data_IF_758678914962
#
_entry.id   IF_758678914962
#
_cell.length_a   1.000
_cell.length_b   1.000
_cell.length_c   1.000
_cell.angle_alpha   90.00
_cell.angle_beta   90.00
_cell.angle_gamma   90.00
#
_symmetry.space_group_name_H-M   'P 1'
#
loop_
_entity.id
_entity.type
_entity.pdbx_description
1 polymer ?
#
# COMPACT_ATOMS: atom_id res chain seq x y z
N UNK A 1 -3.68 -5.32 18.58
CA UNK A 1 -3.82 -4.53 17.31
C UNK A 1 -2.96 -5.28 16.62
N UNK A 2 -4.16 -5.56 15.42
CA UNK A 2 -2.93 -6.90 14.40
C UNK A 2 -1.79 -6.43 13.95
N UNK A 3 -1.54 -5.54 13.45
CA UNK A 3 0.19 -5.08 13.22
C UNK A 3 0.90 -5.49 14.38
N UNK A 4 0.98 -5.43 15.26
CA UNK A 4 1.53 -6.14 16.54
C UNK A 4 1.28 -7.43 16.59
N UNK A 5 0.26 -8.02 16.29
CA UNK A 5 0.18 -9.33 16.80
C UNK A 5 1.02 -10.50 15.31
N UNK A 6 0.92 -9.67 14.18
CA UNK A 6 1.94 -10.77 13.48
C UNK A 6 3.12 -10.66 13.34
N UNK A 7 3.32 -9.78 14.38
CA UNK A 7 5.06 -9.07 14.55
C UNK A 7 5.17 -9.65 15.99
N UNK A 8 4.20 -10.88 16.48
CA UNK A 8 4.30 -11.25 17.95
C UNK A 8 5.70 -11.29 18.80
N UNK A 9 6.61 -11.79 18.02
CA UNK A 9 8.11 -11.78 18.51
C UNK A 9 8.61 -10.80 18.87
N UNK A 10 8.48 -9.62 17.90
CA UNK A 10 9.03 -8.45 18.33
C UNK A 10 8.45 -7.84 19.26
N UNK A 11 6.80 -7.86 19.31
CA UNK A 11 6.16 -6.61 20.45
C UNK A 11 5.25 -7.60 21.83
N UNK A 12 5.75 -8.86 21.74
CA UNK A 12 4.71 -9.55 23.22
C UNK A 12 6.18 -10.58 23.70
N UNK A 13 6.94 -11.43 22.82
CA UNK A 13 7.80 -12.24 23.22
C UNK A 13 8.57 -11.91 24.49
N UNK A 14 9.58 -10.95 24.18
CA UNK A 14 10.21 -10.67 25.36
C UNK A 14 9.56 -10.20 26.47
N UNK A 15 7.99 -10.41 26.72
CA UNK A 15 7.37 -10.04 28.29
C UNK A 15 6.57 -11.26 28.03
N UNK A 16 5.99 -11.90 27.31
CA UNK A 16 4.95 -13.21 26.89
C UNK A 16 5.42 -14.30 26.98
N UNK A 17 6.75 -14.32 26.45
CA UNK A 17 7.26 -15.65 26.08
C UNK A 17 6.73 -16.00 25.07
N UNK A 18 7.02 -17.33 24.25
CA UNK A 18 6.60 -17.77 22.99
C UNK A 18 5.77 -17.38 22.15
N UNK A 19 5.60 -16.97 21.16
CA UNK A 19 3.70 -16.62 20.52
C UNK A 19 2.82 -17.86 20.38
N UNK A 20 1.71 -17.19 21.01
CA UNK A 20 0.98 -18.74 20.96
C UNK A 20 1.08 -19.49 20.21
N UNK A 21 1.04 -20.97 20.21
CA UNK A 21 0.69 -21.84 18.80
C UNK A 21 -0.63 -22.37 19.04
N UNK A 22 -1.15 -22.90 18.00
CA UNK A 22 -2.87 -23.29 17.65
C UNK A 22 -3.49 -22.80 17.33
N UNK A 23 -4.55 -23.23 16.77
CA UNK A 23 -5.73 -23.32 16.00
C UNK A 23 -6.71 -22.04 16.30
N UNK A 24 -6.53 -21.66 17.64
CA UNK A 24 -7.70 -20.45 18.04
C UNK A 24 -6.43 -18.99 17.59
N UNK A 25 -5.05 -18.92 17.87
CA UNK A 25 -4.57 -17.91 17.62
C UNK A 25 -4.32 -17.62 16.11
N UNK A 26 -4.51 -18.39 15.87
CA UNK A 26 -4.14 -18.29 13.73
C UNK A 26 -5.61 -18.38 13.51
N UNK A 27 -6.66 -18.64 13.85
CA UNK A 27 -8.12 -18.22 13.44
C UNK A 27 -8.33 -16.71 13.89
N UNK A 28 -7.76 -16.23 15.36
CA UNK A 28 -8.20 -14.98 15.40
C UNK A 28 -7.56 -14.04 14.60
N UNK A 29 -6.55 -13.98 14.06
CA UNK A 29 -5.50 -13.53 13.40
C UNK A 29 -6.23 -13.36 11.97
N UNK A 30 -6.55 -14.71 11.47
CA UNK A 30 -7.22 -15.20 9.97
C UNK A 30 -8.28 -14.05 9.87
N UNK A 31 -9.29 -13.94 11.07
CA UNK A 31 -10.98 -13.90 10.53
C UNK A 31 -10.43 -12.04 10.87
N UNK A 32 -9.26 -11.40 11.58
CA UNK A 32 -8.74 -9.85 11.78
C UNK A 32 -8.71 -9.27 9.84
N UNK A 33 -7.81 -10.22 9.32
CA UNK A 33 -7.25 -10.35 8.35
C UNK A 33 -8.48 -9.98 7.53
N UNK A 34 -9.17 -11.05 7.19
CA UNK A 34 -10.02 -11.68 5.90
C UNK A 34 -11.45 -9.89 6.48
N UNK A 35 -11.79 -9.35 7.88
CA UNK A 35 -12.67 -8.24 8.10
C UNK A 35 -11.92 -7.14 7.27
N UNK A 36 -10.92 -7.04 7.27
CA UNK A 36 -10.22 -5.79 6.64
C UNK A 36 -10.43 -6.09 5.27
N UNK A 37 -9.86 -7.18 5.03
CA UNK A 37 -10.13 -7.73 3.48
C UNK A 37 -11.36 -7.10 2.91
N UNK A 38 -12.14 -7.55 3.69
CA UNK A 38 -14.32 -7.65 2.84
C UNK A 38 -13.79 -5.76 3.36
N UNK A 39 -13.59 -5.30 4.17
CA UNK A 39 -13.51 -3.51 4.23
C UNK A 39 -12.84 -2.57 3.56
N UNK A 40 -11.77 -3.01 2.22
CA UNK A 40 -11.09 -2.45 1.31
C UNK A 40 -12.04 -3.15 0.16
N UNK A 41 -12.56 -4.66 0.07
CA UNK A 41 -12.89 -4.69 -1.10
C UNK A 41 -14.18 -4.02 -1.21
N UNK A 42 -14.71 -3.65 -0.53
CA UNK A 42 -16.24 -3.24 0.26
C UNK A 42 -15.99 -1.44 -0.39
N UNK A 43 -15.19 -1.35 0.13
CA UNK A 43 -14.67 0.18 -0.15
C UNK A 43 -14.21 0.77 -1.17
N UNK A 44 -13.71 -0.29 -2.15
CA UNK A 44 -13.14 -0.08 -3.36
C UNK A 44 -12.42 1.30 -3.88
N UNK A 45 -11.86 1.67 -2.88
CA UNK A 45 -10.37 2.82 -2.73
C UNK A 45 -10.64 3.11 -4.28
N UNK A 46 -10.37 4.18 -5.10
CA UNK A 46 -10.06 4.81 -6.63
C UNK A 46 -9.31 5.52 -6.48
N UNK A 47 -8.61 5.93 -5.31
CA UNK A 47 -7.94 7.02 -4.74
C UNK A 47 -6.83 6.91 -6.32
N UNK A 48 -6.40 8.06 -6.14
CA UNK A 48 -5.01 8.48 -7.35
C UNK A 48 -4.24 8.19 -6.29
N UNK A 49 -3.22 7.15 -6.88
CA UNK A 49 -1.71 6.97 -6.22
C UNK A 49 -0.76 7.35 -7.01
N UNK A 50 -0.21 8.46 -6.57
CA UNK A 50 1.10 8.76 -7.56
C UNK A 50 2.47 8.04 -7.46
N UNK A 51 2.92 7.66 -8.48
CA UNK A 51 4.54 6.98 -8.83
C UNK A 51 5.62 8.81 -8.77
N UNK A 52 6.28 8.29 -7.30
CA UNK A 52 7.40 9.34 -6.94
C UNK A 52 8.88 8.82 -7.72
N UNK A 53 10.20 9.42 -7.81
CA UNK A 53 11.28 9.49 -8.09
C UNK A 53 11.48 9.03 -6.39
N UNK A 54 12.23 8.29 -6.08
CA UNK A 54 12.89 8.03 -4.32
C UNK A 54 14.54 8.02 -4.66
N UNK A 55 14.99 8.79 -4.00
CA UNK A 55 15.85 8.85 -4.16
C UNK A 55 16.93 7.23 -3.50
N UNK A 56 17.92 7.05 -4.52
CA UNK A 56 18.45 5.91 -4.13
C UNK A 56 17.68 4.68 -4.88
N UNK A 57 16.40 4.89 -5.80
CA UNK A 57 15.70 3.79 -5.86
C UNK A 57 15.86 3.20 -7.91
N UNK A 58 15.82 2.46 -8.22
CA UNK A 58 15.89 2.23 -9.51
C UNK A 58 14.62 2.48 -10.55
N UNK A 59 13.45 2.48 -9.36
CA UNK A 59 12.01 2.49 -10.19
C UNK A 59 10.76 3.76 -9.23
N UNK A 60 9.75 4.27 -9.93
CA UNK A 60 9.21 4.95 -9.20
C UNK A 60 8.88 4.58 -8.10
N UNK A 61 8.22 5.01 -6.83
CA UNK A 61 7.55 4.11 -6.03
C UNK A 61 6.05 4.44 -5.92
N UNK A 62 5.38 4.02 -5.45
CA UNK A 62 3.71 4.38 -5.06
C UNK A 62 3.76 5.26 -4.07
N UNK A 63 3.16 6.54 -3.87
CA UNK A 63 2.51 6.99 -2.41
C UNK A 63 1.04 7.00 -2.13
N UNK A 64 1.10 6.01 -1.08
CA UNK A 64 -0.42 6.02 -0.60
C UNK A 64 -0.69 7.03 0.51
N UNK A 65 -0.18 8.06 0.85
CA UNK A 65 -0.36 9.09 1.14
C UNK A 65 -1.57 10.18 0.51
N UNK A 66 -2.20 9.81 0.01
CA UNK A 66 -2.92 10.46 -1.13
C UNK A 66 -4.30 10.93 -0.17
N UNK A 67 -4.37 12.53 -0.36
CA UNK A 67 -5.96 13.29 -0.20
C UNK A 67 -6.41 12.69 -0.17
N UNK A 68 -7.65 11.71 0.10
CA UNK A 68 -8.79 11.20 -0.14
C UNK A 68 -10.11 12.04 -0.01
N UNK A 69 -10.68 12.21 -1.71
CA UNK A 69 -11.84 12.91 -1.52
C UNK A 69 -13.19 11.93 -2.44
N UNK A 70 -14.80 12.54 -2.22
CA UNK A 70 -15.58 11.78 -2.50
C UNK A 70 -15.47 12.25 -4.32
N UNK A 71 -16.15 11.06 -5.28
CA UNK A 71 -15.95 11.04 -6.38
C UNK A 71 -16.63 10.52 -7.54
N UNK A 72 -17.42 10.88 -8.83
CA UNK A 72 -17.80 9.81 -9.23
C UNK A 72 -16.90 8.78 -10.05
N UNK A 73 -17.62 7.30 -9.99
CA UNK A 73 -16.74 6.34 -10.48
C UNK A 73 -16.63 6.08 -12.37
N UNK A 74 -18.02 6.17 -12.70
CA UNK A 74 -18.24 5.88 -14.07
C UNK A 74 -17.35 6.65 -14.82
N UNK A 75 -17.32 8.62 -14.48
CA UNK A 75 -16.70 9.13 -14.94
C UNK A 75 -15.12 9.05 -14.99
N UNK A 76 -14.89 8.34 -13.62
CA UNK A 76 -12.88 7.89 -13.61
C UNK A 76 -12.53 6.83 -14.52
N UNK A 77 -13.38 5.51 -14.13
CA UNK A 77 -13.29 4.85 -14.93
C UNK A 77 -13.14 4.63 -16.39
N UNK A 78 -13.54 5.61 -17.05
CA UNK A 78 -13.64 5.85 -18.75
C UNK A 78 -12.67 6.90 -18.79
N UNK A 79 -12.35 7.61 -17.96
CA UNK A 79 -11.12 8.65 -18.27
C UNK A 79 -9.58 7.54 -17.84
N UNK A 80 -9.68 6.73 -17.08
CA UNK A 80 -8.26 5.76 -17.12
C UNK A 80 -8.13 4.78 -17.67
N UNK A 81 -9.39 4.61 -18.66
CA UNK A 81 -9.47 3.48 -19.85
C UNK A 81 -8.95 4.07 -21.38
N UNK A 82 -8.90 5.19 -21.27
CA UNK A 82 -8.53 6.26 -22.06
C UNK A 82 -7.23 6.91 -21.82
N UNK A 83 -6.85 6.78 -20.92
CA UNK A 83 -5.08 7.70 -20.69
C UNK A 83 -4.73 6.76 -19.64
N UNK A 84 -4.83 5.79 -19.20
CA UNK A 84 -3.71 4.92 -19.08
C UNK A 84 -2.09 4.58 -19.93
N UNK A 85 -1.22 4.42 -18.61
CA UNK A 85 0.34 4.24 -19.25
C UNK A 85 -0.35 2.93 -19.64
N UNK A 86 0.71 2.78 -20.89
CA UNK A 86 1.32 1.45 -21.42
C UNK A 86 1.97 0.86 -19.98
N UNK A 87 1.44 -0.48 -19.86
CA UNK A 87 2.17 -1.24 -18.68
C UNK A 87 3.51 -1.13 -19.15
N UNK A 88 4.21 -1.27 -20.17
CA UNK A 88 6.06 -1.88 -21.22
C UNK A 88 6.47 -0.61 -20.79
N UNK A 89 5.65 0.72 -20.96
CA UNK A 89 6.28 1.93 -20.78
C UNK A 89 6.72 2.14 -19.62
N UNK A 90 6.08 1.90 -18.49
CA UNK A 90 5.98 1.96 -16.81
C UNK A 90 7.46 1.12 -16.58
N UNK A 91 7.15 -0.10 -16.85
CA UNK A 91 8.50 -1.22 -16.77
C UNK A 91 9.84 -0.46 -17.33
N UNK A 92 9.94 0.08 -18.66
CA UNK A 92 11.23 0.79 -19.24
C UNK A 92 11.83 1.91 -18.29
N UNK A 93 10.71 2.97 -17.15
CA UNK A 93 11.57 3.64 -16.87
C UNK A 93 12.53 3.44 -15.56
N UNK A 94 13.85 3.92 -15.81
CA UNK A 94 14.67 3.71 -15.41
C UNK A 94 15.48 4.95 -14.48
N UNK A 95 14.91 6.28 -14.83
CA UNK A 95 15.47 7.43 -14.52
C UNK A 95 14.35 8.59 -14.73
N UNK A 96 14.45 9.56 -13.77
CA UNK A 96 13.24 10.54 -14.13
C UNK A 96 13.87 11.53 -15.40
N UNK A 97 12.33 11.24 -16.11
CA UNK A 97 12.62 12.95 -17.16
C UNK A 97 13.08 14.23 -16.56
N UNK A 98 14.10 14.79 -17.56
CA UNK A 98 14.81 16.13 -17.45
C UNK A 98 13.65 17.33 -16.24
N UNK A 99 14.33 17.43 -15.58
CA UNK A 99 13.54 18.53 -14.57
C UNK A 99 12.25 17.69 -13.63
N UNK A 100 11.89 16.83 -13.67
CA UNK A 100 11.22 15.92 -12.50
C UNK A 100 11.88 16.18 -11.07
N UNK A 101 11.06 16.75 -10.41
CA UNK A 101 11.63 16.35 -8.35
C UNK A 101 11.86 14.78 -8.26
N UNK A 102 12.84 14.57 -7.52
CA UNK A 102 12.83 12.89 -6.88
C UNK A 102 12.81 13.47 -5.48
N UNK A 103 12.19 12.76 -4.80
CA UNK A 103 11.91 13.04 -3.28
C UNK A 103 12.75 12.02 -2.98
N UNK A 104 13.42 12.41 -1.78
CA UNK A 104 14.69 11.65 -0.40
C UNK A 104 13.93 10.71 0.14
N UNK A 105 14.49 9.62 1.05
CA UNK A 105 14.36 8.22 1.25
C UNK A 105 13.98 9.05 2.46
N UNK A 106 12.74 8.65 3.29
CA UNK A 106 11.80 7.85 3.30
C UNK A 106 10.50 8.20 3.14
N UNK A 107 9.88 7.65 2.20
CA UNK A 107 7.98 7.72 2.50
C UNK A 107 8.05 5.79 2.57
N UNK A 108 6.90 5.66 3.16
CA UNK A 108 5.72 6.53 4.00
C UNK A 108 5.73 7.28 5.04
N UNK A 109 4.92 7.89 5.59
CA UNK A 109 4.97 9.21 6.60
C UNK A 109 5.67 8.73 7.86
N UNK A 110 6.25 9.37 8.83
CA UNK A 110 6.56 9.35 10.44
C UNK A 110 5.26 9.39 10.90
#
# INVERSE_FOLDING_TARGET
>A
MLRREVSYEHYYEPKEGPRPGGAQHQAHIGHCFDILAQAIKCTGSVDMITFNWVENWEQPFPDFMNHKVCRDFDALLGWVNENSMDPKVFQQMKVPPPGWPVMPEPGPAS
#
